data_IF_789859141363
#
_entry.id   IF_789859141363
#
_cell.length_a   1.000
_cell.length_b   1.000
_cell.length_c   1.000
_cell.angle_alpha   90.00
_cell.angle_beta   90.00
_cell.angle_gamma   90.00
#
_symmetry.space_group_name_H-M   'P 1'
#
loop_
_entity.id
_entity.type
_entity.pdbx_description
1 polymer ?
#
# COMPACT_ATOMS: atom_id res chain seq x y z
N UNK A 1 -43.20 -1.24 34.64
CA UNK A 1 -42.25 -2.11 33.99
C UNK A 1 -41.13 -1.99 32.74
N UNK A 2 -39.76 -1.99 33.61
CA UNK A 2 -38.58 -1.60 33.30
C UNK A 2 -37.64 -2.81 32.71
N UNK A 3 -37.79 -2.66 31.10
CA UNK A 3 -36.91 -3.80 30.90
C UNK A 3 -35.97 -3.00 30.70
N UNK A 4 -34.27 -3.55 31.10
CA UNK A 4 -33.17 -2.70 30.62
C UNK A 4 -32.47 -3.67 29.57
N UNK A 5 -32.04 -2.86 28.36
CA UNK A 5 -31.44 -3.13 26.98
C UNK A 5 -29.58 -3.65 27.58
N UNK A 6 -29.48 -4.93 27.11
CA UNK A 6 -28.06 -4.87 27.53
C UNK A 6 -27.43 -5.07 26.08
N UNK A 7 -26.48 -3.59 25.54
CA UNK A 7 -25.89 -3.63 24.48
C UNK A 7 -24.52 -4.48 24.75
N UNK A 8 -24.52 -5.63 23.82
CA UNK A 8 -23.42 -6.60 23.66
C UNK A 8 -22.62 -5.68 22.16
N UNK A 9 -21.37 -5.54 22.81
CA UNK A 9 -20.55 -4.85 21.70
C UNK A 9 -20.13 -6.38 21.23
N UNK A 10 -20.41 -7.01 19.99
CA UNK A 10 -19.59 -7.64 19.03
C UNK A 10 -18.86 -7.43 18.21
N UNK A 11 -17.87 -7.59 18.00
CA UNK A 11 -16.45 -7.00 17.68
C UNK A 11 -16.81 -7.51 16.47
N UNK A 12 -16.91 -6.63 15.40
CA UNK A 12 -17.41 -6.91 14.07
C UNK A 12 -15.62 -7.07 13.09
N UNK A 13 -15.84 -8.31 12.78
CA UNK A 13 -14.57 -8.75 12.00
C UNK A 13 -14.84 -7.80 10.64
N UNK A 14 -14.39 -6.85 10.31
CA UNK A 14 -14.14 -6.57 8.96
C UNK A 14 -13.74 -7.35 8.01
N UNK A 15 -14.81 -7.93 7.00
CA UNK A 15 -14.42 -8.77 6.10
C UNK A 15 -14.19 -7.62 4.76
N UNK A 16 -12.79 -7.89 4.65
CA UNK A 16 -12.39 -7.81 3.68
C UNK A 16 -13.15 -8.18 2.31
N UNK A 17 -13.29 -6.87 1.87
CA UNK A 17 -14.46 -6.77 0.65
C UNK A 17 -13.03 -7.39 -0.83
N UNK A 18 -13.35 -9.07 -0.80
CA UNK A 18 -12.86 -9.21 -2.07
C UNK A 18 -13.90 -9.00 -3.24
N UNK A 19 -13.31 -8.15 -4.11
CA UNK A 19 -13.75 -8.12 -5.16
C UNK A 19 -14.09 -9.05 -6.31
N UNK A 20 -15.06 -9.66 -6.76
CA UNK A 20 -14.94 -10.67 -7.83
C UNK A 20 -14.03 -10.59 -8.78
N UNK A 21 -12.93 -11.66 -8.84
CA UNK A 21 -12.00 -11.81 -10.16
C UNK A 21 -12.34 -10.90 -11.35
N UNK A 22 -12.02 -10.14 -11.50
CA UNK A 22 -12.13 -9.84 -13.12
C UNK A 22 -11.94 -8.08 -13.04
N UNK A 23 -12.61 -7.63 -11.99
CA UNK A 23 -12.66 -5.75 -12.22
C UNK A 23 -11.92 -5.09 -11.19
N UNK A 24 -11.18 -5.50 -10.30
CA UNK A 24 -10.64 -4.68 -9.24
C UNK A 24 -9.78 -3.60 -9.66
N UNK A 25 -10.33 -1.85 -9.52
CA UNK A 25 -9.68 -1.27 -9.44
C UNK A 25 -8.67 -0.98 -9.46
N UNK A 26 -7.51 -0.89 -9.84
CA UNK A 26 -6.37 -0.78 -9.41
C UNK A 26 -5.59 0.30 -8.28
N UNK A 27 -6.65 1.74 -8.73
CA UNK A 27 -6.03 3.04 -8.27
C UNK A 27 -6.86 2.75 -6.70
N UNK A 28 -8.03 1.95 -6.47
CA UNK A 28 -8.83 1.73 -5.44
C UNK A 28 -7.96 0.76 -5.20
N UNK A 29 -7.42 -0.41 -5.23
CA UNK A 29 -6.53 -1.30 -4.46
C UNK A 29 -4.94 -0.39 -4.19
N UNK A 30 -4.39 -0.01 -4.90
CA UNK A 30 -3.26 1.01 -4.08
C UNK A 30 -3.68 1.99 -3.42
N UNK A 31 -4.75 2.52 -3.67
CA UNK A 31 -5.44 3.38 -2.41
C UNK A 31 -5.28 2.51 -0.81
N UNK A 32 -5.86 1.47 -0.73
CA UNK A 32 -5.92 0.50 0.45
C UNK A 32 -5.08 -0.24 0.81
N UNK A 33 -3.88 -0.37 -0.16
CA UNK A 33 -2.84 -0.92 0.21
C UNK A 33 -1.68 0.40 0.34
N UNK A 34 -1.54 1.01 0.34
CA UNK A 34 -0.75 2.45 0.34
C UNK A 34 -1.43 2.96 1.77
N UNK A 35 -2.20 2.40 2.47
CA UNK A 35 -2.99 3.44 3.55
C UNK A 35 -2.01 3.27 4.69
N UNK A 36 -1.13 2.77 5.08
CA UNK A 36 -0.19 2.62 6.46
C UNK A 36 0.97 3.52 6.21
N UNK A 37 0.99 3.99 4.95
CA UNK A 37 2.32 5.69 4.50
C UNK A 37 1.25 6.29 4.51
N UNK A 38 0.20 6.11 3.73
CA UNK A 38 -0.62 7.42 3.71
C UNK A 38 -0.90 8.11 4.44
N UNK A 39 -1.69 7.69 5.86
CA UNK A 39 -2.07 7.97 7.24
C UNK A 39 -0.43 8.47 7.53
N UNK A 40 0.35 8.37 7.75
CA UNK A 40 1.48 9.20 8.08
C UNK A 40 1.80 10.12 7.42
N UNK A 41 1.39 10.31 6.03
CA UNK A 41 2.04 11.80 4.94
C UNK A 41 0.98 12.37 5.28
N UNK A 42 2.11 13.86 6.06
CA UNK A 42 0.77 15.04 6.30
C UNK A 42 1.03 16.24 4.93
N UNK A 43 2.13 16.12 4.18
CA UNK A 43 2.10 16.78 2.83
C UNK A 43 1.34 16.29 1.86
N UNK A 44 1.18 17.26 0.78
CA UNK A 44 1.24 16.31 -0.69
C UNK A 44 2.42 16.23 -1.47
N UNK A 45 3.29 16.26 -0.78
CA UNK A 45 5.05 15.85 -0.97
C UNK A 45 5.01 14.41 -0.76
N UNK A 46 4.93 14.27 1.06
CA UNK A 46 4.26 12.83 1.68
C UNK A 46 4.04 11.78 0.92
N UNK A 47 2.64 12.53 0.69
CA UNK A 47 1.62 11.56 -0.10
C UNK A 47 2.40 11.21 -1.04
N UNK A 48 2.60 11.60 -2.05
CA UNK A 48 3.30 11.27 -2.92
C UNK A 48 3.98 10.29 -3.08
N UNK A 49 5.58 10.32 -2.51
CA UNK A 49 6.60 9.68 -1.48
C UNK A 49 5.88 7.91 -1.40
N UNK A 50 4.89 8.14 -0.70
CA UNK A 50 4.07 7.35 0.43
C UNK A 50 3.84 6.22 -0.69
N UNK A 51 3.08 6.69 -2.31
CA UNK A 51 2.50 5.77 -2.93
C UNK A 51 3.91 5.49 -3.87
N UNK A 52 4.71 6.21 -4.15
CA UNK A 52 5.73 5.95 -4.82
C UNK A 52 6.42 4.67 -4.27
N UNK A 53 6.58 4.42 -2.94
CA UNK A 53 7.16 3.76 -2.38
C UNK A 53 6.05 2.68 -2.07
N UNK A 54 5.17 2.52 -1.89
CA UNK A 54 3.98 1.69 -1.96
C UNK A 54 3.99 0.80 -3.34
N UNK A 55 3.95 1.88 -4.41
CA UNK A 55 4.08 0.88 -5.98
C UNK A 55 5.45 0.06 -6.11
N UNK A 56 6.24 0.42 -5.41
CA UNK A 56 7.56 -0.40 -5.31
C UNK A 56 7.57 -1.38 -4.60
N UNK A 57 7.55 -1.54 -3.36
CA UNK A 57 6.71 -2.58 -2.26
C UNK A 57 5.66 -3.68 -3.11
N UNK A 58 4.92 -3.19 -3.60
CA UNK A 58 3.78 -4.09 -4.68
C UNK A 58 4.64 -4.75 -5.77
N UNK A 59 5.44 -3.88 -6.31
CA UNK A 59 5.70 -4.46 -7.53
C UNK A 59 7.60 -5.39 -7.84
N UNK A 60 8.23 -5.22 -6.14
CA UNK A 60 9.10 -6.07 -5.47
C UNK A 60 8.83 -7.38 -4.86
N UNK A 61 6.92 -7.00 -4.48
CA UNK A 61 6.70 -8.55 -3.61
C UNK A 61 6.72 -9.89 -4.39
N UNK A 62 6.37 -9.18 -5.97
CA UNK A 62 7.00 -10.49 -7.11
C UNK A 62 8.01 -11.16 -7.38
N UNK A 63 9.32 -10.48 -6.95
CA UNK A 63 10.68 -11.01 -7.34
C UNK A 63 11.06 -12.05 -6.40
N UNK A 64 12.60 -12.57 -6.25
CA UNK A 64 12.90 -13.64 -5.24
C UNK A 64 13.52 -12.43 -4.05
N UNK A 65 14.14 -13.41 -3.19
CA UNK A 65 14.22 -12.63 -1.87
C UNK A 65 15.89 -12.11 -1.97
N UNK A 66 16.63 -12.37 -2.71
CA UNK A 66 17.51 -11.61 -3.43
C UNK A 66 17.27 -10.23 -4.01
N UNK A 67 16.52 -10.56 -4.85
CA UNK A 67 16.06 -9.06 -5.31
C UNK A 67 15.52 -8.00 -4.86
N UNK A 68 14.78 -8.57 -3.67
CA UNK A 68 13.94 -7.59 -2.72
C UNK A 68 15.02 -6.80 -1.89
N UNK A 69 16.07 -7.46 -1.27
CA UNK A 69 17.00 -6.66 -0.67
C UNK A 69 18.16 -5.73 -1.60
N UNK A 70 18.22 -6.13 -3.32
CA UNK A 70 18.65 -4.73 -4.18
C UNK A 70 17.67 -3.75 -4.36
N UNK A 71 16.33 -4.54 -4.25
CA UNK A 71 15.52 -3.09 -4.23
C UNK A 71 15.08 -2.21 -2.93
N UNK A 72 15.66 -2.64 -1.99
CA UNK A 72 15.60 -2.09 -0.32
C UNK A 72 17.31 -1.12 -0.75
N UNK A 73 17.79 -1.61 -1.05
CA UNK A 73 19.33 -1.22 -1.25
C UNK A 73 18.98 0.35 -2.22
N UNK A 74 18.30 0.21 -2.85
CA UNK A 74 18.02 1.18 -4.26
C UNK A 74 16.95 2.19 -3.95
N UNK A 75 16.41 1.51 -3.17
CA UNK A 75 15.22 2.98 -2.27
C UNK A 75 15.64 3.91 -1.32
N UNK A 76 16.67 2.74 -0.55
CA UNK A 76 17.52 3.95 0.38
C UNK A 76 18.40 4.69 -0.28
N UNK A 77 18.80 4.02 -1.50
CA UNK A 77 19.60 5.36 -1.94
C UNK A 77 19.00 6.76 -2.54
N UNK A 78 18.05 6.12 -2.96
CA UNK A 78 16.87 6.95 -3.85
C UNK A 78 16.63 7.70 -3.40
N UNK A 79 16.04 7.46 -1.89
CA UNK A 79 14.73 8.23 -1.01
C UNK A 79 15.54 9.48 0.23
N UNK A 80 17.21 9.06 0.42
CA UNK A 80 18.53 9.47 0.77
C UNK A 80 18.05 9.29 2.57
N UNK A 81 17.78 7.70 2.67
CA UNK A 81 17.72 7.30 4.05
C UNK A 81 18.86 6.84 4.91
N UNK A 82 18.71 8.05 5.94
CA UNK A 82 20.26 7.78 6.57
C UNK A 82 20.77 6.58 7.16
N UNK A 83 21.77 6.22 6.76
CA UNK A 83 22.27 4.88 7.50
C UNK A 83 21.55 4.39 8.72
N UNK A 84 21.57 5.39 10.01
CA UNK A 84 20.59 4.94 11.04
C UNK A 84 19.69 4.59 11.21
N UNK A 85 18.91 5.31 10.00
CA UNK A 85 17.43 4.67 10.10
C UNK A 85 17.20 3.54 8.85
N UNK A 86 18.12 3.13 7.79
CA UNK A 86 18.12 2.15 6.87
C UNK A 86 17.57 0.99 7.54
N UNK A 87 17.50 0.61 8.64
CA UNK A 87 17.08 -0.82 9.51
C UNK A 87 15.87 -0.54 9.69
N UNK A 88 15.04 1.06 9.94
CA UNK A 88 13.73 0.73 9.98
C UNK A 88 13.13 1.16 8.78
N UNK A 89 13.82 1.59 8.14
CA UNK A 89 12.87 1.63 6.75
C UNK A 89 12.72 0.12 5.90
N UNK A 90 13.82 -0.84 6.05
CA UNK A 90 13.90 -1.84 5.63
C UNK A 90 12.84 -2.93 6.32
N UNK A 91 12.51 -2.70 7.32
CA UNK A 91 11.27 -3.17 8.31
C UNK A 91 10.38 -2.95 7.76
N UNK A 92 9.78 -1.66 6.82
CA UNK A 92 8.72 -0.83 6.54
C UNK A 92 8.62 -1.77 5.36
N UNK A 93 9.53 -1.25 4.35
CA UNK A 93 9.58 -2.00 3.14
C UNK A 93 9.12 -3.73 3.29
N UNK A 94 9.73 -4.46 4.20
CA UNK A 94 9.36 -5.87 4.16
C UNK A 94 7.83 -5.99 4.76
N UNK A 95 7.42 -5.00 5.59
CA UNK A 95 5.98 -5.02 5.86
C UNK A 95 5.17 -5.19 5.07
N UNK A 96 5.56 -3.89 4.14
CA UNK A 96 4.48 -3.57 3.00
C UNK A 96 4.48 -4.75 2.00
N UNK A 97 5.25 -5.24 1.55
CA UNK A 97 5.68 -6.65 0.87
C UNK A 97 4.95 -7.85 1.88
N UNK A 98 5.13 -7.63 2.84
CA UNK A 98 3.92 -8.87 3.41
C UNK A 98 2.61 -8.61 3.39
N UNK A 99 2.70 -7.27 3.63
CA UNK A 99 0.82 -6.99 3.61
C UNK A 99 0.50 -7.54 1.75
N UNK A 100 1.14 -7.16 1.07
CA UNK A 100 0.88 -7.13 -0.43
C UNK A 100 0.74 -8.96 -0.66
N UNK A 101 1.40 -9.79 -0.08
CA UNK A 101 1.54 -10.96 -0.01
C UNK A 101 0.44 -11.67 1.08
N UNK A 102 -0.27 -11.18 1.91
CA UNK A 102 -1.00 -11.65 2.85
C UNK A 102 -2.53 -11.21 2.23
N UNK A 103 -2.56 -10.11 2.57
CA UNK A 103 -4.02 -9.17 1.59
C UNK A 103 -4.39 -9.46 0.55
N UNK A 104 -4.02 -9.57 -0.25
CA UNK A 104 -3.75 -8.94 -1.39
C UNK A 104 -3.24 -10.38 -2.60
N UNK A 105 -2.80 -11.22 -1.45
CA UNK A 105 -2.75 -12.65 -2.67
C UNK A 105 -3.06 -12.79 -4.13
N UNK A 106 -4.12 -12.74 -4.33
CA UNK A 106 -5.33 -13.05 -5.40
C UNK A 106 -4.73 -12.01 -6.67
N UNK A 107 -4.07 -10.83 -6.61
CA UNK A 107 -3.98 -10.00 -7.88
C UNK A 107 -2.41 -9.99 -7.94
N UNK A 108 -2.65 -10.80 -9.24
CA UNK A 108 -1.34 -10.92 -10.39
C UNK A 108 -1.04 -9.96 -11.26
N UNK A 109 -1.33 -8.83 -10.59
CA UNK A 109 -0.82 -7.14 -11.83
C UNK A 109 0.16 -6.50 -10.97
N UNK A 110 0.84 -5.43 -11.84
CA UNK A 110 2.25 -4.81 -11.45
C UNK A 110 1.70 -3.88 -11.89
N UNK A 111 2.24 -2.44 -10.93
CA UNK A 111 1.91 -1.34 -11.71
C UNK A 111 2.83 -0.35 -12.58
N UNK A 112 2.85 -0.21 -13.93
CA UNK A 112 3.72 0.28 -14.91
C UNK A 112 3.84 1.44 -14.89
N UNK A 113 2.80 2.47 -14.57
CA UNK A 113 2.81 3.93 -14.23
C UNK A 113 1.78 4.83 -13.70
N UNK A 114 1.54 5.54 -13.27
CA UNK A 114 0.50 6.47 -12.19
C UNK A 114 1.03 7.55 -12.28
N UNK A 115 -0.56 8.55 -12.08
CA UNK A 115 -0.72 9.76 -11.94
C UNK A 115 -1.43 9.84 -10.67
N UNK A 116 -0.83 11.24 -10.06
CA UNK A 116 -0.87 11.56 -9.21
C UNK A 116 -1.51 13.39 -8.87
N UNK A 117 -2.82 13.44 -8.69
CA UNK A 117 -3.57 14.81 -9.09
C UNK A 117 -3.83 15.04 -7.99
N UNK A 118 -3.66 16.73 -7.23
CA UNK A 118 -3.94 17.04 -6.31
C UNK A 118 -5.77 17.50 -6.48
N UNK A 119 -6.68 17.66 -5.81
CA UNK A 119 -8.29 17.67 -5.71
C UNK A 119 -8.34 19.36 -4.79
N UNK A 120 -9.25 20.04 -5.69
CA UNK A 120 -9.27 21.42 -4.99
C UNK A 120 -9.49 21.68 -3.29
N UNK A 121 -9.93 20.22 -2.60
CA UNK A 121 -9.86 20.20 -0.98
C UNK A 121 -8.50 19.02 -0.47
N UNK A 122 -7.51 18.83 -1.71
CA UNK A 122 -6.17 18.78 -0.68
C UNK A 122 -6.34 17.31 -0.67
N UNK A 123 -7.52 16.24 -1.58
CA UNK A 123 -7.55 14.64 -1.37
C UNK A 123 -6.65 14.86 -3.04
N UNK A 124 -5.82 13.89 -3.00
CA UNK A 124 -5.21 12.72 -4.08
C UNK A 124 -6.46 12.13 -4.68
N UNK A 125 -6.32 12.13 -6.29
CA UNK A 125 -7.01 11.14 -7.27
C UNK A 125 -5.84 10.64 -7.72
N UNK A 126 -5.59 9.07 -7.74
CA UNK A 126 -4.90 8.21 -8.21
C UNK A 126 -5.44 7.18 -9.46
N UNK A 127 -4.65 8.34 -10.87
CA UNK A 127 -4.62 7.47 -12.23
C UNK A 127 -3.40 5.94 -12.28
N UNK A 128 -3.44 5.02 -12.30
CA UNK A 128 -2.81 3.93 -12.47
C UNK A 128 -2.71 3.10 -13.95
N UNK A 129 -1.94 2.60 -14.48
CA UNK A 129 -1.92 1.87 -15.38
C UNK A 129 -0.74 0.34 -14.92
N UNK A 130 -1.69 -0.74 -15.38
CA UNK A 130 -1.04 -2.09 -14.34
C UNK A 130 -1.27 -3.32 -15.68
N UNK A 131 -0.45 -3.72 -15.77
CA UNK A 131 -0.19 -4.96 -15.97
C UNK A 131 -0.05 -6.16 -15.46
N UNK A 132 0.16 -7.22 -16.82
CA UNK A 132 0.09 -8.75 -15.54
C UNK A 132 1.77 -8.94 -15.23
N UNK A 133 1.92 -8.95 -14.14
CA UNK A 133 3.42 -9.70 -14.12
C UNK A 133 3.86 -10.51 -15.09
N UNK A 134 4.96 -10.24 -15.86
CA UNK A 134 5.67 -11.05 -16.71
C UNK A 134 6.47 -12.65 -16.56
#
# INVERSE_FOLDING_TARGET
MTKKIKKRHTTQRVKVVQPPKGQEKMSEVLHEYAKPLLDQATTLEEKRKAVSLSILCWNTSFLSEDEHQEAINMAVKEIGIAQNDKMAFTQIFMSMIHRKLEWFFGIDKIFIDYGITELQNGKLSLTVISGKKM
#
